data_IF_582447718696
#
_entry.id   IF_582447718696
#
_cell.length_a   1.000
_cell.length_b   1.000
_cell.length_c   1.000
_cell.angle_alpha   90.00
_cell.angle_beta   90.00
_cell.angle_gamma   90.00
#
_symmetry.space_group_name_H-M   'P 1'
#
loop_
_entity.id
_entity.type
_entity.pdbx_description
1 polymer ?
#
# COMPACT_ATOMS: atom_id res chain seq x y z
N UNK A 1 23.87 33.60 -20.31
CA UNK A 1 22.47 33.89 -20.08
C UNK A 1 21.59 33.97 -19.09
N UNK A 2 20.55 34.86 -20.15
CA UNK A 2 19.36 35.89 -18.47
C UNK A 2 18.71 34.43 -18.41
N UNK A 3 19.21 35.07 -16.37
CA UNK A 3 18.36 34.11 -15.26
C UNK A 3 17.10 34.40 -15.59
N UNK A 4 16.78 33.02 -16.18
CA UNK A 4 15.00 33.22 -15.81
C UNK A 4 14.37 33.40 -14.38
N UNK A 5 13.35 33.82 -14.87
CA UNK A 5 12.82 34.28 -13.56
C UNK A 5 12.13 32.86 -12.59
N UNK A 6 11.67 33.12 -11.08
CA UNK A 6 10.96 31.93 -11.29
C UNK A 6 9.61 31.00 -11.85
N UNK A 7 10.02 29.86 -11.54
CA UNK A 7 8.85 28.81 -11.93
C UNK A 7 7.50 29.51 -11.78
N UNK A 8 7.18 30.15 -10.64
CA UNK A 8 6.42 30.30 -10.05
C UNK A 8 5.58 32.02 -10.93
N UNK A 9 6.27 32.61 -11.45
CA UNK A 9 6.25 33.82 -11.82
C UNK A 9 6.49 33.53 -13.23
N UNK A 10 5.10 34.13 -13.90
CA UNK A 10 4.44 34.45 -15.53
C UNK A 10 5.31 35.41 -16.08
N UNK A 11 5.27 35.76 -17.48
CA UNK A 11 5.76 36.86 -17.97
C UNK A 11 5.14 36.54 -19.21
N UNK A 12 5.15 37.66 -20.01
CA UNK A 12 4.58 37.97 -21.62
C UNK A 12 5.35 37.81 -22.45
N UNK A 13 5.11 37.15 -23.23
CA UNK A 13 6.19 36.66 -24.69
C UNK A 13 5.82 37.46 -26.08
N UNK A 14 6.97 37.40 -26.73
CA UNK A 14 6.76 38.47 -28.23
C UNK A 14 5.60 37.64 -28.75
N UNK A 15 5.15 37.95 -29.93
CA UNK A 15 4.07 37.12 -30.93
C UNK A 15 5.49 36.12 -31.23
N UNK A 16 6.41 36.25 -31.95
CA UNK A 16 7.42 35.17 -32.28
C UNK A 16 8.06 33.98 -31.45
N UNK A 17 8.31 34.75 -30.00
CA UNK A 17 8.07 33.65 -28.83
C UNK A 17 6.86 32.70 -28.60
N UNK A 18 5.87 33.14 -28.60
CA UNK A 18 4.56 32.40 -28.41
C UNK A 18 4.28 31.51 -29.31
N UNK A 19 4.32 32.34 -31.02
CA UNK A 19 3.91 31.16 -31.58
C UNK A 19 5.20 29.57 -32.05
N UNK A 20 6.53 29.97 -31.47
CA UNK A 20 7.32 29.22 -31.45
C UNK A 20 7.25 28.04 -30.13
N UNK A 21 7.30 28.70 -29.34
CA UNK A 21 6.84 28.07 -27.47
C UNK A 21 5.83 26.79 -27.56
N UNK A 22 5.82 25.81 -27.25
CA UNK A 22 5.10 24.58 -26.41
C UNK A 22 4.55 24.93 -25.31
N UNK A 23 3.37 24.31 -25.72
CA UNK A 23 2.21 24.61 -23.99
C UNK A 23 3.22 23.86 -22.72
N UNK A 24 2.89 24.17 -21.94
CA UNK A 24 3.05 23.01 -20.40
C UNK A 24 2.62 22.17 -20.40
N UNK A 25 2.88 20.94 -19.73
CA UNK A 25 2.63 19.92 -19.45
C UNK A 25 1.42 19.61 -18.92
N UNK A 26 0.50 18.87 -19.44
CA UNK A 26 -0.51 18.83 -19.20
C UNK A 26 -1.97 20.03 -19.40
N UNK A 27 -0.86 21.03 -19.83
CA UNK A 27 -2.14 21.78 -19.93
C UNK A 27 -3.65 22.12 -20.20
N UNK A 28 -4.01 20.89 -21.05
CA UNK A 28 -5.25 20.55 -21.16
C UNK A 28 -6.13 19.62 -19.90
N UNK A 29 -5.94 19.13 -18.95
CA UNK A 29 -5.74 18.40 -17.71
C UNK A 29 -7.57 19.24 -17.57
N UNK A 30 -7.23 20.67 -16.78
CA UNK A 30 -8.06 21.38 -16.38
C UNK A 30 -8.63 21.93 -17.76
N UNK A 31 -10.39 22.16 -17.10
CA UNK A 31 -11.32 22.33 -18.11
C UNK A 31 -11.77 21.32 -18.77
N UNK A 32 -11.25 19.69 -18.67
CA UNK A 32 -12.09 18.71 -19.37
C UNK A 32 -13.05 18.20 -18.77
N UNK A 33 -13.84 17.75 -19.39
CA UNK A 33 -15.29 16.95 -18.21
C UNK A 33 -14.60 15.44 -17.85
N UNK A 34 -15.16 15.63 -16.33
CA UNK A 34 -15.06 14.63 -15.70
C UNK A 34 -16.06 14.30 -15.10
N UNK A 35 -16.38 13.03 -15.17
CA UNK A 35 -17.24 11.58 -14.51
C UNK A 35 -16.62 11.55 -13.00
N UNK A 36 -17.54 12.22 -11.82
CA UNK A 36 -17.71 11.64 -10.65
C UNK A 36 -17.78 10.48 -10.58
N UNK A 37 -18.62 10.03 -10.89
CA UNK A 37 -19.29 8.65 -10.45
C UNK A 37 -18.02 7.07 -10.94
N UNK A 38 -17.59 7.24 -11.73
CA UNK A 38 -16.74 6.68 -12.80
C UNK A 38 -15.07 7.03 -12.01
N UNK A 39 -15.43 8.28 -11.97
CA UNK A 39 -13.91 8.88 -11.73
C UNK A 39 -13.20 8.34 -13.22
N UNK A 40 -13.60 9.29 -14.07
CA UNK A 40 -12.84 9.10 -15.78
C UNK A 40 -13.17 10.10 -16.17
N UNK A 41 -12.02 11.11 -16.76
CA UNK A 41 -11.84 12.07 -17.82
C UNK A 41 -12.66 11.85 -18.86
N UNK A 42 -13.50 12.68 -19.34
CA UNK A 42 -14.41 12.21 -20.76
C UNK A 42 -13.91 12.57 -21.91
N UNK A 43 -12.87 13.36 -22.16
CA UNK A 43 -12.15 13.55 -23.13
C UNK A 43 -12.61 14.68 -23.74
N UNK A 44 -13.89 14.99 -23.87
CA UNK A 44 -14.69 16.61 -24.24
C UNK A 44 -14.30 17.27 -22.94
N UNK A 45 -14.15 18.95 -23.78
CA UNK A 45 -13.73 20.29 -22.92
C UNK A 45 -14.60 21.11 -22.85
N UNK A 46 -14.91 21.19 -21.07
CA UNK A 46 -16.55 22.75 -20.91
C UNK A 46 -15.18 23.62 -21.61
N UNK A 47 -13.89 23.42 -21.26
CA UNK A 47 -13.29 25.35 -20.90
C UNK A 47 -12.76 24.83 -22.64
N UNK A 48 -11.97 25.95 -22.60
CA UNK A 48 -11.38 26.47 -23.76
C UNK A 48 -9.66 26.15 -23.69
N UNK A 49 -9.19 25.37 -23.89
CA UNK A 49 -7.85 25.31 -23.39
C UNK A 49 -6.52 25.41 -24.45
N UNK A 50 -7.22 25.65 -25.66
CA UNK A 50 -6.52 25.85 -27.07
C UNK A 50 -5.91 27.37 -27.17
N UNK A 51 -6.81 28.44 -26.72
CA UNK A 51 -6.89 29.85 -26.75
C UNK A 51 -5.97 30.11 -25.80
N UNK A 52 -4.53 30.71 -26.89
CA UNK A 52 -3.43 31.42 -25.45
C UNK A 52 -3.26 32.57 -26.23
N UNK A 53 -3.58 33.28 -27.57
CA UNK A 53 -3.20 34.62 -27.57
C UNK A 53 -4.39 35.37 -26.52
N UNK A 54 -3.39 36.40 -26.28
CA UNK A 54 -4.24 37.09 -25.36
C UNK A 54 -4.46 38.93 -25.63
N UNK A 55 -4.39 38.99 -27.03
CA UNK A 55 -3.70 40.43 -27.36
C UNK A 55 -2.70 40.60 -28.28
N UNK A 56 -2.36 41.34 -29.73
CA UNK A 56 -1.77 41.78 -30.30
C UNK A 56 -0.49 40.39 -30.59
N UNK A 57 -0.83 39.09 -30.67
CA UNK A 57 -0.30 37.95 -30.80
C UNK A 57 1.12 37.82 -29.51
N UNK A 58 0.71 38.20 -28.68
CA UNK A 58 1.28 38.02 -27.53
C UNK A 58 0.75 36.92 -26.55
N UNK A 59 1.20 36.32 -25.31
CA UNK A 59 1.28 35.40 -24.50
C UNK A 59 1.60 34.83 -23.42
N UNK A 60 1.02 33.96 -22.18
CA UNK A 60 1.30 34.22 -20.70
C UNK A 60 2.33 32.67 -21.08
N UNK A 61 3.66 33.24 -20.95
CA UNK A 61 4.55 31.80 -20.86
C UNK A 61 4.97 31.70 -19.03
N UNK A 62 5.61 30.58 -18.92
CA UNK A 62 6.67 30.17 -17.61
C UNK A 62 7.79 29.78 -17.77
N UNK A 63 8.91 29.91 -17.09
CA UNK A 63 10.44 29.26 -17.46
C UNK A 63 9.81 28.00 -16.56
N UNK A 64 9.96 26.61 -17.40
CA UNK A 64 9.99 25.44 -16.92
C UNK A 64 11.04 24.48 -16.85
N UNK A 65 11.46 25.02 -14.74
CA UNK A 65 12.67 24.23 -14.37
C UNK A 65 13.43 22.53 -14.54
N UNK A 66 11.90 22.05 -14.59
CA UNK A 66 11.83 20.78 -14.78
C UNK A 66 12.61 20.15 -16.09
N UNK A 67 12.61 21.07 -17.19
CA UNK A 67 12.79 21.13 -18.37
C UNK A 67 14.07 22.13 -18.71
N UNK A 68 15.01 22.39 -17.97
CA UNK A 68 15.84 22.96 -18.18
C UNK A 68 16.22 25.11 -18.27
N UNK A 69 14.75 25.31 -17.94
CA UNK A 69 14.51 26.47 -17.80
C UNK A 69 13.52 27.01 -18.93
N UNK A 70 13.18 26.26 -19.72
CA UNK A 70 12.12 26.37 -21.50
C UNK A 70 11.37 27.05 -21.39
N UNK A 71 10.93 28.11 -21.93
CA UNK A 71 10.16 29.01 -22.13
C UNK A 71 8.61 28.68 -22.53
N UNK A 72 7.82 28.37 -21.88
CA UNK A 72 6.64 27.17 -21.94
C UNK A 72 5.19 28.27 -22.53
N UNK A 73 4.44 28.30 -23.46
CA UNK A 73 3.31 28.92 -23.05
C UNK A 73 2.46 28.12 -22.60
N UNK A 74 1.27 29.28 -21.77
CA UNK A 74 -0.14 28.52 -21.56
C UNK A 74 -1.84 28.98 -21.65
N UNK A 75 -2.71 28.21 -21.69
CA UNK A 75 -4.13 28.98 -22.60
C UNK A 75 -4.11 30.17 -21.67
N UNK A 76 -4.88 31.15 -22.53
CA UNK A 76 -5.97 32.11 -21.30
C UNK A 76 -6.25 31.68 -20.00
N UNK A 77 -6.91 30.02 -20.14
CA UNK A 77 -7.96 29.74 -19.34
C UNK A 77 -7.37 29.27 -17.90
N UNK A 78 -5.81 29.06 -18.32
CA UNK A 78 -4.94 28.84 -16.97
C UNK A 78 -4.24 29.74 -16.06
N UNK A 79 -4.43 29.66 -14.86
CA UNK A 79 -3.49 30.69 -13.93
C UNK A 79 -2.75 30.06 -13.24
N UNK A 80 -1.68 30.56 -12.19
CA UNK A 80 -0.97 29.94 -11.43
C UNK A 80 -0.10 28.83 -11.70
N UNK A 81 0.25 28.94 -13.05
CA UNK A 81 0.91 27.41 -13.16
C UNK A 81 2.45 27.14 -12.16
N UNK A 82 2.89 26.11 -11.85
CA UNK A 82 4.10 26.75 -11.50
C UNK A 82 4.48 24.88 -10.92
N UNK A 83 6.29 24.82 -10.93
CA UNK A 83 6.55 23.62 -10.58
C UNK A 83 6.68 23.46 -9.29
N UNK A 84 6.08 22.25 -8.77
CA UNK A 84 6.18 21.72 -7.33
C UNK A 84 7.27 21.08 -6.72
N UNK A 85 7.37 21.00 -5.39
CA UNK A 85 8.91 20.52 -5.17
C UNK A 85 9.41 19.14 -4.86
N UNK A 86 10.34 18.60 -5.13
CA UNK A 86 10.88 16.94 -5.77
C UNK A 86 9.94 16.15 -4.85
N UNK A 87 9.82 15.20 -5.33
CA UNK A 87 8.71 13.80 -5.29
C UNK A 87 9.66 13.57 -4.19
N UNK A 88 8.58 12.69 -2.97
CA UNK A 88 9.75 11.74 -2.13
C UNK A 88 8.94 10.57 -2.58
N UNK A 89 9.58 9.67 -2.88
CA UNK A 89 9.09 8.27 -3.40
C UNK A 89 9.09 7.08 -2.26
N UNK A 90 7.81 7.52 -0.94
CA UNK A 90 7.92 6.81 0.02
C UNK A 90 6.08 6.51 -0.31
N UNK A 91 6.20 5.11 -0.64
CA UNK A 91 5.04 3.77 -0.28
C UNK A 91 4.20 4.21 0.71
N UNK A 92 3.37 4.55 0.65
CA UNK A 92 1.92 4.90 1.40
C UNK A 92 0.79 3.48 1.21
N UNK A 93 0.88 2.38 2.17
CA UNK A 93 -0.12 1.53 2.12
C UNK A 93 -1.31 1.59 3.71
N UNK A 94 -2.34 1.33 2.84
CA UNK A 94 -3.60 1.88 3.62
C UNK A 94 -4.32 0.17 3.66
N UNK A 95 -5.00 -0.46 4.41
CA UNK A 95 -6.13 -1.14 4.80
C UNK A 95 -7.38 -1.16 4.62
N UNK A 96 -8.38 -1.53 3.83
CA UNK A 96 -9.65 -1.49 3.85
C UNK A 96 -10.61 -2.18 4.47
N UNK A 97 -11.11 -2.49 5.49
CA UNK A 97 -12.40 -3.39 5.56
C UNK A 97 -13.20 -3.94 4.60
N UNK A 98 -13.74 -3.04 3.71
CA UNK A 98 -14.89 -2.98 2.92
C UNK A 98 -14.78 -2.20 1.84
N UNK A 99 -15.96 -2.37 0.66
CA UNK A 99 -15.65 -1.92 -0.21
C UNK A 99 -16.06 0.18 -0.20
N UNK A 100 -16.47 0.11 0.70
CA UNK A 100 -17.41 1.16 0.83
C UNK A 100 -16.19 2.39 1.51
N UNK A 101 -15.44 1.80 2.21
CA UNK A 101 -13.93 2.85 2.74
C UNK A 101 -12.94 2.88 1.53
N UNK A 102 -12.71 1.42 0.95
CA UNK A 102 -12.02 1.97 -0.34
C UNK A 102 -12.47 3.16 -1.16
N UNK A 103 -14.15 2.61 -1.57
CA UNK A 103 -14.40 3.45 -2.83
C UNK A 103 -14.45 5.58 -2.11
N UNK A 104 -14.37 5.45 -0.94
CA UNK A 104 -14.49 6.76 -0.44
C UNK A 104 -12.89 7.09 -0.53
N UNK A 105 -11.85 6.32 -0.10
CA UNK A 105 -10.43 7.07 -0.08
C UNK A 105 -10.12 7.02 -1.62
N UNK A 106 -10.91 6.21 -2.47
CA UNK A 106 -10.52 6.61 -4.02
C UNK A 106 -10.85 7.94 -4.44
N UNK A 107 -12.22 8.33 -4.11
CA UNK A 107 -12.87 10.02 -4.03
C UNK A 107 -12.01 10.90 -3.53
N UNK A 108 -11.19 10.22 -2.68
CA UNK A 108 -10.29 11.62 -1.84
C UNK A 108 -9.10 12.27 -3.03
N UNK A 109 -8.72 11.42 -4.40
CA UNK A 109 -8.37 11.86 -5.57
C UNK A 109 -8.93 13.58 -6.05
N UNK A 110 -10.13 13.74 -5.69
CA UNK A 110 -10.98 14.89 -6.06
C UNK A 110 -11.11 16.04 -4.29
N UNK A 111 -10.45 17.24 -4.52
CA UNK A 111 -9.91 18.45 -3.51
C UNK A 111 -10.47 18.71 -2.65
N UNK A 112 -12.04 19.19 -3.54
CA UNK A 112 -13.04 20.67 -3.50
C UNK A 112 -14.07 19.30 -2.89
N UNK A 113 -15.56 20.66 -2.23
CA UNK A 113 -16.48 19.48 -2.02
C UNK A 113 -17.81 19.54 -3.82
N UNK A 114 -17.23 18.74 -4.03
CA UNK A 114 -17.97 18.50 -5.49
C UNK A 114 -19.20 17.99 -5.58
N UNK A 115 -20.24 18.11 -4.33
CA UNK A 115 -21.64 18.04 -4.28
C UNK A 115 -22.53 19.61 -4.43
N UNK A 116 -21.76 20.78 -4.08
CA UNK A 116 -21.81 21.72 -3.26
C UNK A 116 -22.70 22.08 -4.69
N UNK A 117 -23.74 22.56 -4.61
CA UNK A 117 -25.02 23.16 -5.46
C UNK A 117 -26.11 21.85 -6.28
N UNK A 118 -25.87 20.85 -5.85
CA UNK A 118 -26.13 19.29 -6.52
C UNK A 118 -27.30 18.98 -5.52
N UNK A 119 -28.69 19.21 -5.46
CA UNK A 119 -29.56 18.14 -4.56
C UNK A 119 -28.80 16.23 -4.75
N UNK A 120 -27.76 16.28 -3.95
CA UNK A 120 -27.55 14.81 -3.95
C UNK A 120 -27.85 13.68 -2.54
N UNK A 121 -28.69 12.99 -2.35
CA UNK A 121 -29.62 12.49 -1.62
C UNK A 121 -28.35 11.94 -0.59
N UNK A 122 -28.07 12.45 0.39
CA UNK A 122 -27.19 11.51 1.37
C UNK A 122 -27.98 10.88 2.24
N UNK A 123 -28.39 9.69 2.29
CA UNK A 123 -29.45 9.08 3.54
C UNK A 123 -28.35 9.31 4.74
N UNK A 124 -29.02 10.25 5.83
CA UNK A 124 -28.06 10.47 7.02
C UNK A 124 -28.07 9.07 8.20
N UNK A 125 -29.17 8.23 7.53
CA UNK A 125 -29.71 7.14 8.26
C UNK A 125 -28.70 5.57 8.06
N UNK A 126 -28.51 6.04 6.67
CA UNK A 126 -27.36 4.80 6.17
C UNK A 126 -25.95 5.07 7.57
N UNK A 127 -25.92 3.79 8.33
CA UNK A 127 -24.17 3.84 9.10
C UNK A 127 -23.17 3.51 7.80
N UNK A 128 -23.34 3.57 6.77
CA UNK A 128 -22.11 3.16 5.70
C UNK A 128 -22.78 4.14 4.75
N UNK A 129 -21.95 5.44 4.52
CA UNK A 129 -21.98 6.18 3.43
C UNK A 129 -21.77 5.63 1.84
N UNK A 130 -23.13 5.35 1.31
CA UNK A 130 -22.91 5.22 -0.21
C UNK A 130 -22.26 6.10 -0.65
N UNK A 131 -21.08 6.63 -1.31
CA UNK A 131 -20.48 7.42 -1.80
C UNK A 131 -20.80 7.13 -3.03
N UNK A 132 -21.52 8.41 -3.88
CA UNK A 132 -22.11 8.14 -5.25
C UNK A 132 -20.75 8.50 -5.82
N UNK A 133 -19.76 9.33 -5.82
CA UNK A 133 -18.48 9.44 -6.50
C UNK A 133 -17.97 7.85 -5.88
N UNK A 134 -17.36 7.92 -7.33
CA UNK A 134 -16.60 6.77 -7.65
C UNK A 134 -17.57 4.86 -7.41
N UNK A 135 -18.56 5.31 -6.99
CA UNK A 135 -19.16 4.08 -6.91
C UNK A 135 -19.06 3.04 -8.10
N UNK A 136 -19.04 3.57 -9.32
CA UNK A 136 -18.80 2.61 -10.80
C UNK A 136 -17.16 3.12 -10.90
N UNK A 137 -16.20 3.03 -10.04
CA UNK A 137 -14.86 3.21 -10.80
C UNK A 137 -14.46 1.62 -10.44
N UNK A 138 -13.13 1.69 -11.77
CA UNK A 138 -12.00 0.60 -11.17
C UNK A 138 -12.43 -0.26 -9.69
N UNK A 139 -11.92 0.40 -9.24
CA UNK A 139 -11.48 0.28 -7.57
C UNK A 139 -12.91 -0.30 -7.29
N UNK A 140 -14.08 0.25 -7.07
CA UNK A 140 -15.43 -0.21 -6.82
C UNK A 140 -15.62 -1.02 -7.35
N UNK A 141 -15.67 -1.15 -8.95
CA UNK A 141 -16.17 -2.44 -9.49
C UNK A 141 -14.91 -4.26 -9.47
N UNK A 142 -13.93 -3.52 -9.39
CA UNK A 142 -13.19 -4.86 -8.97
C UNK A 142 -13.25 -5.12 -7.11
N UNK A 143 -13.68 -4.08 -6.56
CA UNK A 143 -13.70 -4.60 -5.21
C UNK A 143 -15.30 -5.54 -5.08
N UNK A 144 -16.29 -4.20 -5.42
CA UNK A 144 -17.57 -5.48 -5.34
C UNK A 144 -17.46 -6.77 -5.96
N UNK A 145 -16.60 -7.20 -6.92
CA UNK A 145 -16.68 -8.51 -7.38
C UNK A 145 -16.11 -9.29 -6.74
N UNK A 146 -15.21 -8.72 -5.71
CA UNK A 146 -14.50 -9.44 -5.01
C UNK A 146 -15.39 -10.10 -3.82
N UNK A 147 -15.73 -8.67 -3.27
CA UNK A 147 -16.38 -8.77 -1.94
C UNK A 147 -17.81 -9.80 -2.50
N UNK A 148 -18.52 -9.57 -3.83
CA UNK A 148 -19.91 -11.10 -4.10
C UNK A 148 -19.03 -12.32 -4.03
N UNK A 149 -17.88 -12.65 -3.63
CA UNK A 149 -17.73 -14.00 -3.93
C UNK A 149 -17.21 -14.20 -2.54
N UNK A 150 -16.30 -13.75 -1.48
CA UNK A 150 -16.05 -14.01 -0.32
C UNK A 150 -16.54 -12.12 0.58
N UNK A 151 -16.05 -12.75 1.80
CA UNK A 151 -15.46 -11.40 2.75
C UNK A 151 -13.62 -11.18 2.63
N UNK A 152 -13.47 -10.30 1.87
CA UNK A 152 -12.38 -9.46 1.41
C UNK A 152 -12.36 -8.23 2.44
N UNK A 153 -10.70 -7.64 2.56
CA UNK A 153 -10.14 -7.00 2.98
C UNK A 153 -9.31 -6.20 1.49
N UNK A 154 -9.20 -5.39 1.87
CA UNK A 154 -8.24 -4.41 0.15
C UNK A 154 -6.61 -4.12 0.69
N UNK A 155 -6.00 -4.16 0.42
CA UNK A 155 -4.75 -3.09 0.41
C UNK A 155 -4.44 -2.00 -0.63
N UNK A 156 -4.09 -0.71 -0.23
CA UNK A 156 -4.00 0.02 -1.45
C UNK A 156 -2.61 0.24 -1.31
N UNK A 157 -1.43 0.14 -2.23
CA UNK A 157 -0.23 0.81 -2.18
C UNK A 157 -0.30 1.96 -2.91
N UNK A 158 0.22 3.27 -2.60
CA UNK A 158 0.16 4.37 -3.45
C UNK A 158 1.61 5.17 -3.47
N UNK A 159 2.02 5.37 -4.48
CA UNK A 159 2.99 6.20 -4.39
C UNK A 159 2.70 7.52 -5.37
N UNK A 160 2.58 8.81 -4.98
CA UNK A 160 2.30 9.93 -5.52
C UNK A 160 3.12 10.46 -5.60
N UNK A 161 3.64 11.18 -6.92
CA UNK A 161 4.35 12.27 -7.08
C UNK A 161 3.79 13.44 -7.77
N UNK A 162 3.79 14.77 -7.17
CA UNK A 162 3.49 15.99 -7.85
C UNK A 162 4.64 16.82 -8.70
N UNK A 163 4.48 17.19 -9.85
CA UNK A 163 5.42 17.81 -10.76
C UNK A 163 5.20 19.04 -10.99
N UNK A 164 3.85 19.60 -11.14
CA UNK A 164 3.13 20.73 -11.91
C UNK A 164 1.69 20.93 -11.35
N UNK A 165 1.67 22.36 -11.10
CA UNK A 165 0.30 22.78 -10.42
C UNK A 165 -0.44 24.01 -11.13
N UNK A 166 -1.54 24.07 -11.45
CA UNK A 166 -2.11 25.53 -12.15
C UNK A 166 -3.32 24.95 -11.57
N UNK A 167 -4.42 26.33 -11.52
CA UNK A 167 -5.63 26.02 -11.61
C UNK A 167 -6.38 26.77 -13.18
N UNK A 168 -7.50 26.78 -13.06
CA UNK A 168 -8.41 27.52 -14.03
C UNK A 168 -8.52 29.02 -13.69
N UNK A 169 -8.73 30.12 -14.59
CA UNK A 169 -9.02 31.36 -14.27
C UNK A 169 -10.56 31.34 -13.43
N UNK A 170 -11.35 32.47 -13.61
CA UNK A 170 -12.27 32.38 -12.33
C UNK A 170 -13.39 32.60 -13.20
N UNK A 171 -13.11 33.02 -14.39
CA UNK A 171 -14.54 32.85 -15.95
C UNK A 171 -13.50 32.40 -16.98
N UNK A 172 -13.81 31.33 -16.98
CA UNK A 172 -12.71 30.60 -17.92
C UNK A 172 -13.41 30.41 -19.94
N UNK A 173 -12.91 30.65 -20.49
CA UNK A 173 -13.91 30.77 -21.73
C UNK A 173 -14.89 29.55 -22.28
N UNK A 174 -15.83 29.24 -22.31
CA UNK A 174 -16.66 27.77 -22.96
C UNK A 174 -15.53 27.49 -24.15
N UNK A 175 -15.64 25.99 -24.46
CA UNK A 175 -15.32 25.83 -25.75
C UNK A 175 -16.22 25.89 -26.68
N UNK A 176 -15.99 26.11 -27.89
CA UNK A 176 -17.00 26.18 -28.74
C UNK A 176 -17.78 24.80 -28.68
N UNK A 177 -17.52 23.89 -28.87
CA UNK A 177 -18.65 22.73 -28.95
C UNK A 177 -19.15 22.64 -27.87
N UNK A 178 -18.96 23.09 -26.74
CA UNK A 178 -19.81 23.34 -25.78
C UNK A 178 -21.00 24.07 -25.47
N UNK A 179 -20.21 25.20 -25.80
CA UNK A 179 -21.24 26.49 -26.58
C UNK A 179 -22.75 26.09 -26.83
N UNK A 180 -21.86 25.02 -28.26
CA UNK A 180 -23.03 24.59 -29.44
C UNK A 180 -24.12 23.64 -28.87
N UNK A 181 -23.72 22.53 -27.74
CA UNK A 181 -24.21 21.60 -27.17
C UNK A 181 -25.27 22.55 -25.89
N UNK A 182 -25.19 23.92 -25.29
CA UNK A 182 -25.73 24.27 -25.23
C UNK A 182 -27.08 24.83 -25.09
N UNK A 183 -26.85 24.84 -26.69
CA UNK A 183 -28.92 25.16 -26.95
C UNK A 183 -29.97 24.08 -26.96
N UNK A 184 -30.45 24.02 -25.97
CA UNK A 184 -31.36 23.13 -25.52
C UNK A 184 -32.64 23.39 -24.89
N UNK A 185 -33.37 22.82 -24.78
CA UNK A 185 -34.80 23.32 -24.26
C UNK A 185 -34.32 23.10 -22.77
N UNK A 186 -34.76 23.94 -21.83
CA UNK A 186 -35.41 23.54 -20.56
C UNK A 186 -35.64 22.68 -20.14
N UNK A 187 -35.31 22.14 -19.10
CA UNK A 187 -35.34 20.36 -18.36
C UNK A 187 -36.83 20.47 -18.18
N UNK A 188 -37.09 19.15 -18.44
CA UNK A 188 -38.50 18.47 -18.37
C UNK A 188 -38.35 16.80 -18.42
N UNK A 189 -39.15 16.06 -18.23
CA UNK A 189 -39.40 14.64 -18.15
C UNK A 189 -39.24 14.39 -19.65
N UNK A 190 -39.64 15.12 -20.66
CA UNK A 190 -39.46 15.26 -21.78
C UNK A 190 -38.23 15.40 -22.51
N UNK A 191 -37.38 16.18 -22.05
CA UNK A 191 -35.85 16.90 -22.45
C UNK A 191 -34.82 16.36 -21.88
N UNK A 192 -35.18 15.25 -20.74
CA UNK A 192 -34.18 14.79 -20.00
C UNK A 192 -33.22 13.97 -20.58
N UNK A 193 -33.47 13.46 -22.16
CA UNK A 193 -32.66 12.64 -22.40
C UNK A 193 -31.51 13.54 -23.01
N UNK A 194 -31.92 15.10 -23.37
CA UNK A 194 -31.00 15.75 -24.13
C UNK A 194 -29.84 16.11 -22.75
N UNK A 195 -30.76 16.31 -21.93
CA UNK A 195 -29.36 16.59 -20.61
C UNK A 195 -28.59 15.08 -20.39
N UNK A 196 -29.30 14.22 -20.65
CA UNK A 196 -28.33 13.07 -20.40
C UNK A 196 -27.25 12.96 -21.40
N UNK A 197 -27.70 12.94 -22.36
CA UNK A 197 -26.21 13.06 -23.52
C UNK A 197 -25.14 14.28 -23.27
N UNK A 198 -25.84 15.81 -23.14
CA UNK A 198 -24.89 16.07 -22.51
C UNK A 198 -23.46 15.70 -21.48
N UNK A 199 -24.95 15.29 -20.33
CA UNK A 199 -23.66 14.71 -19.28
C UNK A 199 -22.42 13.52 -19.69
N UNK A 200 -23.32 12.71 -20.52
CA UNK A 200 -22.97 11.68 -20.84
C UNK A 200 -21.25 11.74 -21.80
N UNK A 201 -21.56 13.25 -22.58
CA UNK A 201 -20.49 13.70 -23.41
C UNK A 201 -19.77 14.51 -22.38
N UNK A 202 -19.85 15.10 -21.68
CA UNK A 202 -18.96 16.31 -20.99
C UNK A 202 -18.67 16.08 -19.85
N UNK A 203 -19.58 14.77 -19.01
CA UNK A 203 -18.80 14.93 -17.94
C UNK A 203 -20.09 15.28 -16.98
N UNK A 204 -20.26 14.65 -15.56
CA UNK A 204 -21.11 15.38 -14.33
C UNK A 204 -20.28 16.70 -13.66
N UNK A 205 -18.58 16.66 -13.89
CA UNK A 205 -18.19 17.72 -13.50
C UNK A 205 -17.30 18.51 -14.30
N UNK A 206 -16.62 19.21 -14.64
CA UNK A 206 -14.95 19.35 -14.61
C UNK A 206 -14.00 19.58 -14.33
N UNK A 207 -12.67 19.61 -14.52
CA UNK A 207 -11.64 19.71 -13.88
C UNK A 207 -11.11 21.76 -13.72
N UNK A 208 -11.35 21.78 -12.60
CA UNK A 208 -11.16 23.44 -12.10
C UNK A 208 -9.31 23.36 -11.92
N UNK A 209 -8.71 22.76 -10.98
CA UNK A 209 -7.37 22.86 -10.73
C UNK A 209 -7.19 21.02 -11.07
N UNK A 210 -5.67 21.49 -11.29
CA UNK A 210 -4.76 20.46 -11.44
C UNK A 210 -3.49 20.57 -10.37
N UNK A 211 -3.15 19.03 -10.16
CA UNK A 211 -1.68 18.66 -9.45
C UNK A 211 -1.34 17.19 -10.45
N UNK A 212 -0.40 17.82 -11.18
CA UNK A 212 -0.24 17.06 -12.35
C UNK A 212 1.28 16.23 -11.76
N UNK A 213 1.46 15.01 -11.78
CA UNK A 213 2.81 13.84 -11.86
C UNK A 213 2.39 13.01 -12.57
N UNK A 214 3.17 11.88 -11.33
CA UNK A 214 3.10 10.61 -11.57
C UNK A 214 2.16 9.49 -10.14
N UNK A 215 1.37 9.11 -10.31
CA UNK A 215 0.88 7.63 -9.54
C UNK A 215 0.85 6.75 -9.49
N UNK A 216 1.32 5.60 -8.84
CA UNK A 216 1.45 4.69 -9.03
C UNK A 216 0.51 4.07 -7.91
N UNK A 217 -0.88 2.87 -8.08
CA UNK A 217 -1.96 2.21 -7.50
C UNK A 217 -1.49 0.91 -7.71
N UNK A 218 -1.86 0.26 -6.49
CA UNK A 218 -2.00 -1.30 -6.73
C UNK A 218 -3.07 -1.66 -5.62
N UNK A 219 -4.30 -2.33 -5.84
CA UNK A 219 -4.76 -3.03 -4.93
C UNK A 219 -5.24 -4.55 -5.35
N UNK A 220 -4.39 -4.67 -4.10
CA UNK A 220 -4.53 -6.19 -3.89
C UNK A 220 -5.22 -6.83 -2.36
N UNK A 221 -5.86 -8.06 -2.57
CA UNK A 221 -6.12 -9.00 -1.36
C UNK A 221 -5.38 -10.53 -1.87
N UNK A 222 -4.71 -10.55 -0.79
CA UNK A 222 -3.78 -11.76 -0.40
C UNK A 222 -4.35 -12.94 0.65
N UNK A 223 -4.05 -13.99 0.34
CA UNK A 223 -5.05 -15.20 1.48
C UNK A 223 -3.57 -16.01 1.87
N UNK A 224 -2.95 -15.61 3.22
CA UNK A 224 -1.31 -16.17 3.67
C UNK A 224 -1.53 -17.23 4.05
N UNK A 225 -0.44 -18.19 3.37
CA UNK A 225 -0.65 -19.36 4.63
C UNK A 225 0.94 -19.80 4.53
N UNK A 226 1.69 -20.31 5.82
CA UNK A 226 2.94 -20.96 5.40
C UNK A 226 3.28 -22.37 5.79
N UNK A 227 3.41 -22.48 4.66
CA UNK A 227 4.26 -24.74 5.25
C UNK A 227 5.68 -24.52 5.95
N UNK A 228 5.98 -25.39 7.37
CA UNK A 228 7.07 -25.66 7.26
C UNK A 228 7.41 -27.32 7.09
N UNK A 229 8.49 -27.51 6.96
CA UNK A 229 8.88 -28.54 6.65
C UNK A 229 10.73 -29.13 7.19
N UNK A 230 10.10 -30.26 8.02
CA UNK A 230 11.32 -30.55 8.26
C UNK A 230 12.10 -32.20 8.01
N UNK A 231 13.01 -32.81 6.98
CA UNK A 231 12.89 -33.97 6.47
C UNK A 231 11.83 -34.37 6.01
N UNK A 232 10.90 -35.83 6.88
CA UNK A 232 9.46 -36.03 5.59
C UNK A 232 8.80 -35.42 6.42
N UNK A 233 8.59 -34.54 7.93
CA UNK A 233 7.80 -33.73 8.63
C UNK A 233 7.11 -32.38 7.70
N UNK A 234 6.35 -32.35 8.00
CA UNK A 234 5.55 -30.92 7.07
C UNK A 234 4.38 -30.63 7.64
N UNK A 235 4.43 -29.28 8.21
CA UNK A 235 3.05 -28.40 8.78
C UNK A 235 2.75 -27.17 8.14
N UNK A 236 1.43 -26.96 7.87
CA UNK A 236 1.29 -25.73 7.61
C UNK A 236 0.17 -25.09 8.62
N UNK A 237 -0.09 -23.71 8.70
CA UNK A 237 -0.34 -22.73 9.30
C UNK A 237 -1.76 -22.72 8.85
N UNK A 238 -2.93 -22.08 9.55
CA UNK A 238 -4.14 -21.65 8.96
C UNK A 238 -4.06 -20.64 8.48
N UNK A 239 -4.29 -20.54 6.85
CA UNK A 239 -4.88 -19.98 6.24
C UNK A 239 -5.29 -18.25 6.75
N UNK A 240 -4.58 -17.16 6.74
CA UNK A 240 -4.90 -16.11 7.36
C UNK A 240 -5.68 -15.01 5.99
N UNK A 241 -6.53 -15.29 5.81
CA UNK A 241 -7.19 -14.76 4.44
C UNK A 241 -6.98 -13.11 4.82
N UNK A 242 -6.24 -12.60 3.94
CA UNK A 242 -6.96 -11.03 3.24
C UNK A 242 -5.71 -10.19 4.74
N UNK A 243 -4.68 -10.75 4.29
CA UNK A 243 -3.34 -9.92 5.18
C UNK A 243 -2.30 -10.25 4.12
N UNK A 244 -1.55 -8.99 4.03
CA UNK A 244 -0.59 -8.98 3.34
C UNK A 244 0.68 -8.53 4.81
N UNK A 245 0.11 -8.73 5.97
CA UNK A 245 1.24 -8.74 7.02
C UNK A 245 0.93 -9.70 8.07
N UNK A 246 0.26 -10.88 7.69
CA UNK A 246 0.15 -12.05 8.51
C UNK A 246 0.47 -12.41 9.57
N UNK A 247 -0.08 -12.86 10.79
CA UNK A 247 0.67 -12.99 12.11
C UNK A 247 0.12 -14.33 12.62
N UNK A 248 0.33 -15.63 12.00
CA UNK A 248 0.27 -16.98 12.49
C UNK A 248 0.99 -16.80 14.03
N UNK A 249 -0.56 -17.39 15.06
CA UNK A 249 0.52 -18.28 16.07
C UNK A 249 0.64 -19.22 16.84
N UNK A 250 0.64 -19.49 15.89
CA UNK A 250 0.48 -21.34 15.80
C UNK A 250 2.10 -21.65 15.72
N UNK A 251 2.23 -22.37 17.33
CA UNK A 251 3.31 -23.19 17.61
C UNK A 251 3.39 -24.86 16.92
N UNK A 252 4.49 -25.04 16.21
CA UNK A 252 4.21 -26.38 15.30
C UNK A 252 5.71 -27.28 16.26
N UNK A 253 4.58 -28.57 17.31
CA UNK A 253 5.87 -29.35 17.72
C UNK A 253 6.34 -30.23 16.54
N UNK A 254 7.77 -30.96 16.17
CA UNK A 254 7.95 -31.64 15.32
C UNK A 254 8.68 -32.63 16.29
N UNK A 255 8.58 -32.96 17.42
CA UNK A 255 9.11 -34.25 18.32
C UNK A 255 10.64 -34.11 18.07
N UNK A 256 10.54 -35.42 18.33
CA UNK A 256 12.34 -36.05 18.20
C UNK A 256 12.70 -36.04 16.82
N UNK A 257 14.10 -34.96 16.22
CA UNK A 257 14.10 -35.00 14.90
C UNK A 257 15.63 -35.27 15.11
N UNK A 258 16.49 -35.25 13.69
CA UNK A 258 18.00 -35.86 13.77
C UNK A 258 18.40 -34.63 12.90
N UNK A 259 19.42 -34.11 13.72
CA UNK A 259 20.23 -33.12 12.99
C UNK A 259 21.27 -33.37 11.90
N UNK A 260 20.89 -33.24 10.99
CA UNK A 260 22.47 -33.49 9.42
C UNK A 260 22.18 -32.84 8.95
N UNK A 261 23.28 -33.02 7.55
CA UNK A 261 23.57 -31.97 6.72
C UNK A 261 22.32 -31.86 5.39
N UNK A 262 21.93 -33.37 5.60
CA UNK A 262 20.51 -33.53 4.00
C UNK A 262 19.40 -32.24 4.72
N UNK A 263 18.96 -32.75 6.00
CA UNK A 263 17.43 -31.98 6.06
C UNK A 263 17.99 -30.46 6.43
N UNK A 264 17.31 -29.41 6.36
CA UNK A 264 16.99 -28.02 6.24
C UNK A 264 15.47 -28.12 6.93
N UNK A 265 15.66 -27.40 7.74
CA UNK A 265 14.42 -26.35 8.02
C UNK A 265 13.86 -25.40 7.30
N UNK A 266 12.85 -25.43 6.48
CA UNK A 266 12.12 -24.90 5.02
C UNK A 266 10.76 -24.12 5.15
N UNK A 267 10.90 -22.90 4.61
CA UNK A 267 9.43 -22.20 4.67
C UNK A 267 9.32 -22.00 3.48
N UNK A 268 8.09 -22.24 3.45
CA UNK A 268 7.59 -22.08 1.28
C UNK A 268 6.03 -21.49 2.50
N UNK A 269 5.82 -20.07 1.42
CA UNK A 269 5.16 -19.15 1.84
C UNK A 269 3.99 -18.80 0.47
N UNK A 270 2.61 -18.95 0.81
CA UNK A 270 1.53 -19.22 -0.33
C UNK A 270 1.03 -18.20 -0.55
N UNK A 271 0.39 -17.58 -0.93
CA UNK A 271 -1.39 -16.79 -1.07
C UNK A 271 -2.13 -17.88 -2.16
N UNK A 272 -3.51 -18.25 -1.00
CA UNK A 272 -4.05 -19.41 -0.76
C UNK A 272 -5.74 -18.90 -1.95
N UNK A 273 -5.49 -18.50 -3.20
CA UNK A 273 -6.77 -17.87 -4.05
C UNK A 273 -7.71 -19.18 -3.88
N UNK A 274 -7.18 -20.28 -2.94
CA UNK A 274 -8.12 -22.08 -3.16
C UNK A 274 -8.14 -23.20 -2.72
N UNK A 275 -8.87 -23.61 -2.13
CA UNK A 275 -7.91 -25.05 -1.49
C UNK A 275 -7.31 -25.87 -2.83
N UNK A 276 -7.40 -25.59 -3.79
CA UNK A 276 -6.45 -26.58 -4.65
C UNK A 276 -5.52 -25.29 -5.60
N UNK A 277 -5.60 -24.02 -5.21
CA UNK A 277 -4.57 -22.91 -6.50
C UNK A 277 -4.24 -22.35 -5.32
N UNK A 278 -2.70 -22.87 -5.04
CA UNK A 278 -1.87 -21.90 -4.35
C UNK A 278 -0.89 -21.41 -5.10
N UNK A 279 -0.28 -20.12 -4.92
CA UNK A 279 0.42 -19.54 -5.67
C UNK A 279 1.43 -19.28 -4.55
N UNK A 280 3.13 -19.74 -4.98
CA UNK A 280 3.90 -19.67 -3.95
C UNK A 280 4.64 -18.29 -4.15
N UNK A 281 4.31 -17.66 -2.99
CA UNK A 281 5.19 -16.23 -3.20
C UNK A 281 6.52 -16.61 -3.07
N UNK A 282 7.14 -17.16 -2.07
CA UNK A 282 8.79 -17.47 -2.05
C UNK A 282 8.74 -18.46 -1.00
N UNK A 283 10.25 -18.88 -0.92
CA UNK A 283 11.46 -19.78 0.08
C UNK A 283 11.95 -20.08 0.69
N UNK A 284 12.61 -20.45 1.75
CA UNK A 284 13.90 -20.38 2.08
C UNK A 284 14.08 -21.93 3.02
N UNK A 285 15.27 -21.68 3.00
CA UNK A 285 15.95 -23.03 3.84
C UNK A 285 17.20 -22.70 4.53
N UNK A 286 16.98 -23.41 5.96
CA UNK A 286 18.37 -23.32 6.98
C UNK A 286 18.40 -24.26 7.85
N UNK A 287 19.99 -24.12 8.32
CA UNK A 287 20.46 -25.27 8.92
C UNK A 287 20.04 -24.95 10.54
N UNK A 288 19.41 -26.18 11.06
CA UNK A 288 19.32 -25.58 12.22
C UNK A 288 19.91 -25.84 13.73
N UNK A 289 19.85 -25.29 14.93
CA UNK A 289 20.78 -24.86 15.53
C UNK A 289 20.06 -25.19 16.91
N UNK A 290 21.33 -25.68 17.76
CA UNK A 290 20.62 -26.13 19.20
C UNK A 290 20.05 -24.40 20.09
N UNK A 291 19.14 -24.51 20.87
CA UNK A 291 19.00 -22.89 21.63
C UNK A 291 17.47 -22.16 20.75
N UNK A 292 17.05 -21.60 21.28
CA UNK A 292 16.41 -20.33 20.71
C UNK A 292 16.90 -19.50 19.80
N UNK A 293 16.59 -19.35 18.22
CA UNK A 293 16.65 -18.47 17.03
C UNK A 293 15.47 -18.15 16.84
N UNK A 294 16.14 -17.05 16.23
CA UNK A 294 14.66 -15.49 15.55
C UNK A 294 15.56 -15.17 14.27
N UNK A 295 15.00 -15.43 13.29
CA UNK A 295 15.63 -15.01 11.92
C UNK A 295 14.78 -14.57 11.17
N UNK A 296 15.05 -13.99 10.02
CA UNK A 296 14.03 -13.69 8.78
C UNK A 296 14.27 -14.64 7.27
N UNK A 297 13.42 -14.15 6.33
CA UNK A 297 13.79 -14.68 4.93
C UNK A 297 12.94 -13.43 4.12
N UNK A 298 13.87 -12.85 3.10
CA UNK A 298 13.44 -12.06 2.21
C UNK A 298 12.74 -12.07 0.83
N UNK A 299 11.72 -12.83 0.95
CA UNK A 299 11.17 -12.79 -0.63
C UNK A 299 10.59 -11.65 -1.98
N UNK A 300 10.53 -11.83 -2.63
CA UNK A 300 9.67 -10.85 -3.85
C UNK A 300 9.40 -10.14 -3.37
N UNK A 301 8.45 -10.10 -2.44
CA UNK A 301 7.15 -8.85 -2.67
C UNK A 301 7.66 -8.72 -0.65
N UNK A 302 8.73 -9.33 0.24
CA UNK A 302 8.46 -8.58 1.03
C UNK A 302 8.92 -9.74 2.17
N UNK A 303 9.06 -9.95 3.07
CA UNK A 303 9.84 -10.56 4.47
C UNK A 303 9.04 -11.44 5.32
N UNK A 304 9.62 -12.63 5.53
CA UNK A 304 9.26 -13.34 6.73
C UNK A 304 10.11 -13.78 7.70
N UNK A 305 9.50 -13.29 8.61
CA UNK A 305 10.29 -13.55 10.22
C UNK A 305 9.41 -14.88 11.11
N UNK A 306 10.39 -15.37 11.41
CA UNK A 306 9.84 -16.84 12.29
C UNK A 306 11.10 -16.90 13.76
N UNK A 307 10.96 -17.78 14.15
CA UNK A 307 11.72 -18.35 15.74
C UNK A 307 11.55 -19.81 15.79
N UNK A 308 12.38 -20.73 16.43
CA UNK A 308 12.09 -22.15 17.25
C UNK A 308 13.36 -21.93 18.11
N UNK A 309 12.85 -23.16 18.38
CA UNK A 309 13.71 -23.36 19.72
C UNK A 309 14.02 -25.19 19.72
N UNK A 310 15.70 -25.41 19.72
CA UNK A 310 16.14 -26.93 19.49
C UNK A 310 16.26 -27.03 20.73
N UNK A 311 16.17 -28.14 21.64
CA UNK A 311 17.04 -28.79 23.22
C UNK A 311 17.41 -30.12 22.31
N UNK A 312 18.22 -30.15 22.63
CA UNK A 312 19.69 -31.45 22.34
C UNK A 312 18.89 -32.38 23.44
N UNK A 313 19.27 -33.46 22.91
CA UNK A 313 18.37 -34.87 23.47
C UNK A 313 19.72 -35.12 25.05
N UNK A 314 18.94 -35.61 25.83
CA UNK A 314 19.85 -36.09 26.85
C UNK A 314 21.27 -36.57 26.69
N UNK A 315 22.49 -35.95 27.19
CA UNK A 315 23.82 -36.43 27.09
C UNK A 315 24.36 -35.82 25.34
N UNK A 316 23.70 -34.75 24.91
CA UNK A 316 24.14 -34.11 23.50
C UNK A 316 24.48 -32.61 24.08
N UNK A 317 24.93 -31.75 23.15
CA UNK A 317 25.40 -30.62 23.39
C UNK A 317 26.10 -30.15 22.17
N UNK A 318 26.47 -28.90 21.96
CA UNK A 318 27.18 -28.34 20.79
C UNK A 318 26.10 -27.69 19.78
N UNK A 319 26.40 -26.79 18.92
CA UNK A 319 25.39 -26.19 18.16
C UNK A 319 24.53 -27.07 17.32
N UNK A 320 24.87 -28.36 17.17
CA UNK A 320 23.74 -29.12 16.02
C UNK A 320 23.96 -30.60 17.61
N UNK A 321 23.80 -30.09 18.38
CA UNK A 321 23.55 -31.56 19.22
C UNK A 321 24.41 -32.95 18.96
N UNK A 322 25.49 -32.11 18.05
CA UNK A 322 26.63 -33.42 17.95
C UNK A 322 27.53 -34.09 18.73
N UNK A 323 27.76 -32.91 20.13
CA UNK A 323 28.87 -32.98 21.28
C UNK A 323 28.78 -34.41 22.31
N UNK A 324 29.06 -35.17 22.51
CA UNK A 324 28.59 -35.88 24.03
C UNK A 324 29.05 -35.06 25.02
N UNK A 325 28.22 -34.93 26.00
CA UNK A 325 28.10 -34.21 27.61
C UNK A 325 27.50 -35.57 28.51
N UNK A 326 28.20 -35.67 29.54
CA UNK A 326 27.79 -36.61 30.91
C UNK A 326 26.59 -36.05 31.08
N UNK A 327 25.43 -36.74 31.20
CA UNK A 327 24.33 -36.09 32.13
C UNK A 327 24.21 -37.26 33.41
N UNK A 328 24.58 -36.36 34.59
CA UNK A 328 24.10 -36.95 35.27
C UNK A 328 23.13 -37.96 35.79
N UNK A 329 23.26 -38.62 36.81
CA UNK A 329 22.57 -39.72 36.94
C UNK A 329 21.33 -38.85 37.98
N UNK A 330 20.24 -39.23 38.18
CA UNK A 330 19.61 -38.56 39.27
C UNK A 330 19.69 -38.63 40.56
N UNK A 331 19.47 -38.35 41.33
CA UNK A 331 20.26 -38.60 42.75
C UNK A 331 19.50 -39.58 43.63
N UNK A 332 18.18 -39.75 43.06
CA UNK A 332 17.49 -41.02 43.69
C UNK A 332 18.23 -42.36 43.08
N UNK A 333 18.69 -41.96 42.06
CA UNK A 333 19.59 -43.39 41.14
C UNK A 333 20.87 -43.48 41.64
N UNK A 334 21.57 -42.88 41.90
CA UNK A 334 22.90 -42.29 42.37
C UNK A 334 23.47 -42.84 43.59
N UNK A 335 21.92 -42.88 45.14
CA UNK A 335 21.90 -43.78 45.83
C UNK A 335 21.80 -45.23 46.16
N UNK A 336 21.51 -45.77 44.49
CA UNK A 336 21.07 -47.24 44.27
C UNK A 336 21.99 -47.98 43.56
N UNK A 337 23.02 -46.78 42.50
CA UNK A 337 23.96 -47.48 41.84
C UNK A 337 24.94 -47.31 42.54
N UNK A 338 25.86 -47.57 43.63
CA UNK A 338 27.46 -48.09 43.71
C UNK A 338 28.26 -48.45 42.64
N UNK A 339 29.20 -47.89 41.83
CA UNK A 339 30.23 -48.76 41.53
C UNK A 339 31.39 -49.20 42.48
N UNK A 340 31.65 -50.37 42.45
CA UNK A 340 32.56 -51.24 43.51
C UNK A 340 33.77 -50.50 43.69
N UNK A 341 34.02 -49.48 42.87
CA UNK A 341 35.08 -48.34 43.67
C UNK A 341 35.14 -47.26 43.47
N UNK A 342 33.77 -46.80 43.96
CA UNK A 342 33.92 -45.27 44.15
C UNK A 342 33.91 -45.22 45.71
N UNK A 343 34.73 -44.28 45.83
CA UNK A 343 35.23 -43.73 47.22
C UNK A 343 34.26 -41.99 47.72
N UNK A 344 33.34 -42.30 48.56
CA UNK A 344 32.64 -41.24 49.05
C UNK A 344 33.15 -40.09 49.75
N UNK A 345 33.24 -39.06 49.01
CA UNK A 345 33.98 -38.01 49.37
C UNK A 345 32.71 -36.87 49.60
N UNK A 346 32.36 -37.20 51.17
CA UNK A 346 31.05 -36.32 52.46
C UNK A 346 30.69 -37.33 53.35
N UNK A 347 31.23 -37.32 54.20
CA UNK A 347 31.34 -36.97 55.82
C UNK A 347 32.48 -36.24 56.51
N UNK A 348 32.60 -35.25 56.56
CA UNK A 348 32.97 -34.30 57.29
C UNK A 348 32.29 -33.17 57.82
N UNK A 349 31.46 -33.21 58.92
CA UNK A 349 31.20 -31.94 59.82
C UNK A 349 29.76 -31.79 59.67
N UNK A 350 29.03 -32.69 61.00
CA UNK A 350 28.29 -31.78 61.72
C UNK A 350 28.81 -31.80 63.13
N UNK A 351 28.92 -30.68 63.71
CA UNK A 351 29.10 -30.13 64.68
C UNK A 351 28.89 -30.68 65.93
N UNK A 352 29.90 -31.17 66.86
CA UNK A 352 29.74 -31.32 68.63
C UNK A 352 29.35 -30.14 69.11
N UNK A 353 27.52 -30.22 69.24
CA UNK A 353 27.14 -28.97 70.77
C UNK A 353 27.58 -29.20 71.79
N UNK A 354 28.45 -28.59 72.94
CA UNK A 354 28.43 -28.20 74.12
C UNK A 354 27.21 -28.37 74.79
N UNK A 355 26.88 -28.98 75.97
CA UNK A 355 25.75 -28.10 76.56
C UNK A 355 26.24 -27.02 77.60
N UNK A 356 24.96 -26.29 77.52
CA UNK A 356 25.25 -25.14 78.65
C UNK A 356 25.27 -25.55 80.35
N UNK A 357 25.85 -24.61 81.23
CA UNK A 357 25.85 -25.42 82.94
C UNK A 357 24.36 -25.00 83.47
N UNK A 358 25.03 -26.14 84.10
CA UNK A 358 23.44 -25.93 85.24
C UNK A 358 24.23 -25.32 86.50
N UNK A 359 23.73 -24.28 87.16
CA UNK A 359 23.95 -24.02 88.90
C UNK A 359 23.01 -24.16 89.63
N UNK A 360 23.22 -25.21 90.31
CA UNK A 360 23.27 -25.81 91.94
C UNK A 360 23.13 -26.95 92.56
#
# INVERSE_FOLDING_TARGET
>A
IPLCLPSSVSFIGTPQECEKAHFVPGYNLGGEGFDIVTMERKGAYVIDTETWKIGNGNCRMYCNRYMNGEKQKVPVAVVDWRTLPKCSLKVSSVVYDSVETLVSDSTSSVSNNWTIGLDVPVDPSAKVGVGLGGSHSRDSTFAMKKSKQDRYTFLHHSINCKFYGYRLATSPPLSQEFKSALDIPPYSSKTAPLYHNLIDTYGTHYITQVSLGGEIKATTATDGSVEVTYGDQKKRTDIISNDDNPRWRETFEFGTITINMKNKLKFSVYDEDSYWNSDLLGECSFDLRAGKVSDSCMLNHGTFFFSYIVECAPSLSGNQCQEYIPSAMSPSLAEVFHTRNGVLLGKMGNKYEKPANERL
#
